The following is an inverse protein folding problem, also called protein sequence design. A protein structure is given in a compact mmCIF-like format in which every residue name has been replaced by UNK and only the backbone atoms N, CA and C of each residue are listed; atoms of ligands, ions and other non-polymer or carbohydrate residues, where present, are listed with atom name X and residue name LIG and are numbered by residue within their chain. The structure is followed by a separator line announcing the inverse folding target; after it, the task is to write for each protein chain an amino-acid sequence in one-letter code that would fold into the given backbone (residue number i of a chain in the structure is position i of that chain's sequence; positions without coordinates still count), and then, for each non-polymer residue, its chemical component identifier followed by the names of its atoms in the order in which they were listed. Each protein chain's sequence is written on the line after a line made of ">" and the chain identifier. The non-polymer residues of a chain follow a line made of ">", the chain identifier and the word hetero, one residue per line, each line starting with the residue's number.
data_IF_155988109922
#
_entry.id   IF_155988109922
#
_cell.length_a   1.000
_cell.length_b   1.000
_cell.length_c   1.000
_cell.angle_alpha   90.00
_cell.angle_beta   90.00
_cell.angle_gamma   90.00
#
_symmetry.space_group_name_H-M   'P 1'
#
loop_
_entity.id
_entity.type
_entity.pdbx_description
1 polymer ?
#
# COMPACT_ATOMS: atom_id res chain seq x y z
N UNK A 1 -4.69 5.42 -9.10
CA UNK A 1 -3.51 5.15 -8.76
C UNK A 1 -2.74 5.95 -10.37
N UNK A 2 -1.91 6.42 -9.87
CA UNK A 2 -0.46 6.74 -11.45
C UNK A 2 0.27 5.60 -11.49
N UNK A 3 -0.24 4.75 -12.23
CA UNK A 3 -0.02 3.58 -11.94
C UNK A 3 1.63 3.20 -12.66
N UNK A 4 1.53 3.53 -13.91
CA UNK A 4 2.25 3.61 -14.45
C UNK A 4 3.63 4.36 -14.06
N UNK A 5 3.63 5.13 -13.75
CA UNK A 5 4.58 6.37 -13.17
C UNK A 5 4.91 5.92 -12.07
N UNK A 6 3.98 5.27 -10.79
CA UNK A 6 4.43 4.65 -9.72
C UNK A 6 5.44 3.17 -10.27
N UNK A 7 4.98 2.38 -11.13
CA UNK A 7 6.33 1.73 -11.70
C UNK A 7 7.15 2.30 -12.04
N UNK A 8 7.74 2.86 -12.91
CA UNK A 8 8.60 3.28 -13.39
C UNK A 8 9.66 3.94 -11.89
N UNK A 9 8.76 4.51 -11.39
CA UNK A 9 9.41 4.76 -9.97
C UNK A 9 10.06 4.14 -9.43
N UNK A 10 9.31 3.05 -8.87
CA UNK A 10 9.65 1.64 -8.68
C UNK A 10 11.20 1.16 -8.83
N UNK A 11 11.04 0.95 -10.68
CA UNK A 11 11.84 0.16 -11.26
C UNK A 11 13.34 1.14 -10.93
N UNK A 12 13.25 2.46 -11.32
CA UNK A 12 14.27 3.57 -11.59
C UNK A 12 14.80 4.35 -10.38
N UNK A 13 14.22 4.86 -9.68
CA UNK A 13 14.63 5.25 -8.50
C UNK A 13 14.39 4.80 -7.20
N UNK A 14 13.25 4.20 -6.82
CA UNK A 14 13.43 3.72 -5.09
C UNK A 14 14.82 3.50 -5.04
N UNK A 15 14.85 3.55 -3.45
CA UNK A 15 15.81 3.95 -2.75
C UNK A 15 17.20 4.60 -3.64
N UNK A 16 16.85 6.01 -3.57
CA UNK A 16 17.94 6.58 -4.12
C UNK A 16 18.26 6.52 -5.17
N UNK A 17 17.64 5.81 -6.92
CA UNK A 17 17.77 5.54 -7.47
C UNK A 17 18.37 3.92 -7.69
N UNK A 18 18.25 2.77 -6.38
CA UNK A 18 18.99 1.40 -6.59
C UNK A 18 17.79 0.90 -7.14
N UNK A 19 16.30 1.29 -7.48
CA UNK A 19 15.49 0.28 -7.82
C UNK A 19 15.11 -0.51 -7.59
N UNK A 20 14.23 -1.63 -8.03
CA UNK A 20 14.28 -2.90 -8.25
C UNK A 20 13.18 -3.63 -9.19
N UNK A 21 13.38 -4.73 -8.96
CA UNK A 21 13.19 -5.67 -10.64
C UNK A 21 12.17 -5.87 -10.76
N UNK A 22 11.33 -5.25 -12.07
CA UNK A 22 10.25 -5.35 -12.82
C UNK A 22 9.34 -6.55 -11.88
N UNK A 23 9.98 -7.87 -11.58
CA UNK A 23 8.54 -8.58 -11.16
C UNK A 23 8.33 -8.04 -9.40
N UNK A 24 9.27 -7.30 -8.82
CA UNK A 24 9.22 -7.07 -7.84
C UNK A 24 8.02 -5.58 -7.57
N UNK A 25 8.10 -4.87 -8.60
CA UNK A 25 7.57 -3.59 -8.77
C UNK A 25 6.05 -4.00 -8.79
N UNK A 26 6.04 -5.30 -10.11
CA UNK A 26 4.30 -5.49 -10.09
C UNK A 26 3.69 -6.03 -9.10
N UNK A 27 4.29 -7.00 -8.56
CA UNK A 27 3.89 -7.45 -6.80
C UNK A 27 3.89 -6.09 -6.51
N UNK A 28 4.36 -5.28 -5.26
CA UNK A 28 4.28 -3.81 -5.13
C UNK A 28 3.06 -3.02 -5.74
N UNK A 29 2.70 -2.89 -6.81
CA UNK A 29 1.47 -2.26 -7.78
C UNK A 29 0.41 -3.44 -7.56
N UNK A 30 0.38 -4.68 -7.65
CA UNK A 30 -0.78 -5.70 -7.47
C UNK A 30 -1.03 -5.53 -6.11
N UNK A 31 -0.11 -5.01 -4.83
CA UNK A 31 -1.10 -5.24 -3.66
C UNK A 31 -1.23 -3.67 -3.28
N UNK A 32 -1.15 -2.87 -3.80
CA UNK A 32 -1.37 -1.44 -3.96
C UNK A 32 -3.03 -1.41 -4.51
N UNK A 33 -2.85 -2.35 -5.99
CA UNK A 33 -4.51 -1.82 -6.28
C UNK A 33 -5.41 -2.63 -5.77
N UNK A 34 -4.68 -3.91 -4.70
CA UNK A 34 -6.01 -4.70 -3.63
C UNK A 34 -6.42 -3.73 -2.88
N UNK A 35 -5.77 -2.86 -2.26
CA UNK A 35 -6.35 -1.76 -1.46
C UNK A 35 -7.38 -0.50 -2.15
N UNK A 36 -6.44 -0.22 -3.01
CA UNK A 36 -7.28 0.80 -4.03
C UNK A 36 -9.11 0.44 -4.20
N UNK A 37 -9.08 -1.03 -4.87
CA UNK A 37 -10.11 -1.40 -5.09
C UNK A 37 -11.22 -1.67 -4.21
N UNK A 38 -10.72 -1.55 -2.69
CA UNK A 38 -11.59 -1.16 -1.34
C UNK A 38 -11.71 0.29 -0.81
N UNK A 39 -10.54 0.96 -0.47
CA UNK A 39 -11.03 2.00 -0.03
C UNK A 39 -10.90 3.34 -0.90
N UNK A 40 -10.75 2.80 -2.48
CA UNK A 40 -10.79 4.49 -3.26
C UNK A 40 -9.39 4.18 -3.69
N UNK A 41 -9.73 5.33 -5.11
CA UNK A 41 -8.32 5.90 -5.84
C UNK A 41 -7.39 6.43 -4.72
N UNK A 42 -6.28 5.96 -4.56
CA UNK A 42 -5.48 6.55 -4.14
C UNK A 42 -4.76 7.94 -4.56
N UNK A 43 -4.69 8.37 -5.48
CA UNK A 43 -4.47 9.57 -5.74
C UNK A 43 -5.45 10.60 -5.17
N UNK A 44 -6.95 10.38 -5.17
CA UNK A 44 -7.60 11.18 -4.55
C UNK A 44 -7.63 10.91 -2.70
N UNK A 45 -7.30 9.95 -2.52
CA UNK A 45 -7.11 9.72 -1.25
C UNK A 45 -5.63 10.36 -0.26
N UNK A 46 -4.42 10.63 -1.64
CA UNK A 46 -3.09 11.43 -1.44
C UNK A 46 -3.65 12.80 -1.10
N UNK A 47 -4.82 13.17 -1.65
CA UNK A 47 -4.88 14.79 -1.95
C UNK A 47 -5.74 14.91 -0.74
N UNK A 48 -6.62 13.77 -0.35
CA UNK A 48 -7.54 14.37 0.88
C UNK A 48 -6.83 14.65 2.03
N UNK A 49 -5.98 13.33 2.43
CA UNK A 49 -5.32 13.46 3.64
C UNK A 49 -3.63 12.71 3.82
N UNK A 50 -3.29 12.20 2.63
CA UNK A 50 -2.09 11.71 2.27
C UNK A 50 -2.27 10.07 2.77
N UNK A 51 -3.23 9.37 2.40
CA UNK A 51 -3.43 8.44 2.97
C UNK A 51 -3.03 8.02 4.28
N UNK A 52 -3.48 9.03 5.08
CA UNK A 52 -3.14 8.59 6.82
C UNK A 52 -4.73 7.50 7.34
N UNK A 53 -5.72 7.97 6.96
CA UNK A 53 -6.33 6.93 7.31
C UNK A 53 -6.61 5.37 6.97
N UNK A 54 -6.12 5.78 5.40
CA UNK A 54 -5.85 4.08 4.91
C UNK A 54 -4.58 3.59 6.00
N UNK A 55 -4.28 4.26 6.00
CA UNK A 55 -2.60 3.57 6.96
C UNK A 55 -3.26 3.28 8.50
N UNK A 56 -3.82 4.08 9.11
CA UNK A 56 -4.11 3.44 10.60
C UNK A 56 -5.27 2.31 10.53
N UNK A 57 -6.07 2.24 9.20
CA UNK A 57 -7.50 1.40 9.24
C UNK A 57 -6.47 0.33 8.57
N UNK A 58 -5.49 0.12 8.07
CA UNK A 58 -4.53 -1.18 7.78
C UNK A 58 -3.67 -1.25 9.00
N UNK A 59 -3.50 -0.81 10.16
CA UNK A 59 -3.05 -1.06 11.60
C UNK A 59 -3.85 -2.15 12.33
N UNK A 60 -3.11 -3.58 11.91
CA UNK A 60 -3.15 -4.80 12.37
C UNK A 60 -2.56 -5.11 13.63
N UNK A 61 -2.46 -5.26 14.75
CA UNK A 61 -1.58 -5.66 15.77
C UNK A 61 -1.79 -7.43 16.31
N UNK A 62 -0.90 -7.70 16.76
CA UNK A 62 -0.82 -9.07 17.82
C UNK A 62 -2.02 -8.89 18.64
N UNK A 63 -2.30 -8.12 19.56
CA UNK A 63 -3.40 -7.99 20.23
C UNK A 63 -4.59 -8.05 19.57
N UNK A 64 -5.32 -7.50 18.07
CA UNK A 64 -6.56 -7.47 17.55
C UNK A 64 -6.51 -9.17 16.95
N UNK A 65 -4.91 -10.10 16.48
CA UNK A 65 -5.53 -11.10 16.29
C UNK A 65 -5.41 -12.17 17.07
N UNK A 66 -4.77 -11.94 17.99
CA UNK A 66 -6.04 -12.67 19.49
C UNK A 66 -7.05 -12.38 20.03
N UNK A 67 -7.73 -11.15 19.85
CA UNK A 67 -9.00 -11.14 20.07
C UNK A 67 -10.25 -10.96 18.60
N UNK A 68 -9.31 -11.86 17.59
CA UNK A 68 -10.12 -11.88 16.28
C UNK A 68 -10.65 -10.88 15.91
N UNK A 69 -10.65 -9.54 15.94
CA UNK A 69 -10.78 -8.43 15.23
C UNK A 69 -11.15 -8.52 13.68
N UNK A 70 -11.80 -8.05 13.57
CA UNK A 70 -12.78 -8.60 11.95
C UNK A 70 -12.07 -7.29 11.00
N UNK A 71 -11.57 -7.72 9.98
CA UNK A 71 -10.78 -6.95 8.66
C UNK A 71 -11.68 -5.98 8.56
N UNK A 72 -11.46 -5.37 7.89
CA UNK A 72 -11.87 -3.59 7.19
C UNK A 72 -12.94 -4.27 6.35
N UNK A 73 -14.60 -3.92 6.01
CA UNK A 73 -15.32 -4.51 5.05
C UNK A 73 -14.77 -4.48 3.54
N UNK A 74 -14.75 -5.41 2.77
CA UNK A 74 -14.11 -5.71 2.02
C UNK A 74 -13.08 -6.44 1.52
N UNK A 75 -12.28 -6.48 2.27
CA UNK A 75 -10.90 -7.15 2.80
C UNK A 75 -10.96 -8.69 2.71
N UNK A 76 -10.29 -9.40 1.93
CA UNK A 76 -10.06 -10.76 2.47
C UNK A 76 -8.91 -11.07 1.68
N UNK A 77 -7.98 -11.53 3.25
CA UNK A 77 -6.66 -12.07 3.37
C UNK A 77 -6.81 -13.45 3.55
N UNK A 78 -6.43 -14.57 2.35
CA UNK A 78 -6.07 -15.62 2.72
C UNK A 78 -4.75 -16.16 3.03
N UNK A 79 -4.48 -16.48 4.37
CA UNK A 79 -3.71 -16.64 5.18
C UNK A 79 -3.55 -15.84 6.64
N UNK A 80 -2.65 -15.80 6.96
CA UNK A 80 -2.19 -14.99 8.32
C UNK A 80 -2.70 -13.48 7.90
N UNK A 81 -3.70 -12.80 9.06
CA UNK A 81 -3.97 -11.81 8.77
C UNK A 81 -3.15 -10.59 9.22
N UNK A 82 -2.34 -10.97 10.58
CA UNK A 82 -1.55 -9.62 10.96
C UNK A 82 -0.59 -9.50 9.49
N UNK A 83 0.16 -10.38 8.72
CA UNK A 83 0.92 -10.28 8.09
C UNK A 83 0.78 -9.59 6.83
N UNK A 84 -0.72 -10.06 6.55
CA UNK A 84 -1.49 -9.88 5.16
C UNK A 84 -1.99 -8.16 5.42
N UNK A 85 -2.29 -7.67 6.37
CA UNK A 85 -2.45 -6.28 7.03
C UNK A 85 -1.10 -5.51 7.11
N UNK A 86 -0.04 -5.90 7.70
CA UNK A 86 1.44 -5.20 7.01
C UNK A 86 1.88 -5.21 5.88
N UNK A 87 1.22 -6.45 4.54
CA UNK A 87 1.54 -6.20 3.56
C UNK A 87 0.88 -5.65 2.73
N UNK A 88 -0.44 -5.27 2.86
CA UNK A 88 -1.38 -4.47 2.45
C UNK A 88 -0.36 -2.57 2.87
N UNK A 89 -0.36 -2.56 4.34
CA UNK A 89 0.11 -1.34 4.48
C UNK A 89 1.17 -1.13 4.09
N UNK A 90 2.35 -1.97 3.91
CA UNK A 90 3.66 -1.72 3.24
C UNK A 90 3.04 -0.97 2.12
N UNK A 91 2.18 -1.75 1.15
CA UNK A 91 1.78 -1.26 -0.47
C UNK A 91 1.47 0.34 -0.49
N UNK A 92 0.80 0.70 0.76
CA UNK A 92 0.24 2.19 0.92
C UNK A 92 1.59 3.04 1.21
N UNK A 93 2.32 2.30 2.16
CA UNK A 93 3.65 3.26 2.59
C UNK A 93 4.67 3.87 1.08
N UNK A 94 4.85 2.56 0.22
CA UNK A 94 5.26 2.84 -0.96
C UNK A 94 4.57 3.79 -1.89
N UNK A 95 3.58 3.75 -2.16
CA UNK A 95 2.79 4.72 -2.55
C UNK A 95 3.11 6.49 -2.35
N UNK A 96 2.93 6.52 -0.84
CA UNK A 96 3.11 7.60 -0.37
C UNK A 96 4.10 8.11 -0.18
N UNK A 97 5.47 7.21 -0.92
CA UNK A 97 7.10 7.61 -0.80
C UNK A 97 7.05 8.11 -1.97
N UNK A 98 6.62 7.40 -3.11
CA UNK A 98 6.60 7.84 -4.09
C UNK A 98 5.95 8.92 -4.79
N UNK A 99 4.42 9.62 -3.93
CA UNK A 99 3.91 10.80 -4.24
C UNK A 99 4.41 12.35 -3.44
N UNK A 100 5.48 11.66 -2.70
CA UNK A 100 6.49 12.69 -1.72
C UNK A 100 7.98 12.30 -2.78
N UNK A 101 8.21 11.68 -3.44
CA UNK A 101 8.95 12.04 -4.57
C UNK A 101 8.77 12.61 -5.59
N UNK A 102 7.43 12.54 -5.98
CA UNK A 102 6.95 12.85 -7.63
C UNK A 102 6.98 14.79 -6.68
N UNK A 103 6.68 14.91 -5.70
CA UNK A 103 6.54 16.69 -4.87
C UNK A 103 7.40 16.78 -4.97
N UNK A 104 8.97 16.71 -4.66
CA UNK A 104 9.96 17.07 -4.79
C UNK A 104 10.67 17.70 -6.09
#
# INVERSE_FOLDING_TARGET
>A
MQREEFKNWLVNDYKNGEGMSEGSADNRISNAQKVENIFGDFDELYDQNRLEDILDLLKYSVDDETSCKELPKGLQIDGNKYDGMATLRQAVKRYLEFKKFKSK
#
